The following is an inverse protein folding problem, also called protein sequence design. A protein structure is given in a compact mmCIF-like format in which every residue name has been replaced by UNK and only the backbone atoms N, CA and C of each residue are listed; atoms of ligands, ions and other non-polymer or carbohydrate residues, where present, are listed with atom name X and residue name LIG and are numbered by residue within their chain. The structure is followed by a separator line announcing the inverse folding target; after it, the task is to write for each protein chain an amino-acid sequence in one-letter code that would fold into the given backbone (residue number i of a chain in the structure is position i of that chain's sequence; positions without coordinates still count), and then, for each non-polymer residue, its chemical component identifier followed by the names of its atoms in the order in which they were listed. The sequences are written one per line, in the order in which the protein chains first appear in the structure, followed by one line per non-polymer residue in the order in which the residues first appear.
data_IF_419241096058
#
_entry.id   IF_419241096058
#
_cell.length_a   1.000
_cell.length_b   1.000
_cell.length_c   1.000
_cell.angle_alpha   90.00
_cell.angle_beta   90.00
_cell.angle_gamma   90.00
#
_symmetry.space_group_name_H-M   'P 1'
#
loop_
_entity.id
_entity.type
_entity.pdbx_description
1 polymer ?
#
# COMPACT_ATOMS: atom_id res chain seq x y z
N UNK A 1 0.97 29.68 -31.24
CA UNK A 1 -0.46 28.31 -31.10
C UNK A 1 -1.49 28.83 -31.34
N UNK A 2 -2.96 28.47 -32.25
CA UNK A 2 -3.90 28.56 -32.06
C UNK A 2 -4.38 28.04 -31.05
N UNK A 3 -5.41 28.51 -30.11
CA UNK A 3 -5.82 28.18 -29.04
C UNK A 3 -6.63 26.98 -28.99
N UNK A 4 -6.76 26.59 -30.26
CA UNK A 4 -7.68 25.01 -30.55
C UNK A 4 -6.28 24.15 -29.68
N UNK A 5 -5.18 24.36 -30.61
CA UNK A 5 -4.33 23.59 -30.25
C UNK A 5 -3.71 23.27 -28.96
N UNK A 6 -3.49 24.19 -28.36
CA UNK A 6 -3.13 24.06 -26.68
C UNK A 6 -4.20 23.47 -25.72
N UNK A 7 -5.58 23.71 -26.17
CA UNK A 7 -6.90 23.04 -25.29
C UNK A 7 -6.74 21.80 -26.22
N UNK A 8 -6.37 21.32 -27.21
CA UNK A 8 -6.49 19.85 -27.44
C UNK A 8 -4.88 19.75 -26.74
N UNK A 9 -3.93 20.07 -26.77
CA UNK A 9 -2.31 20.03 -25.77
C UNK A 9 -2.80 19.11 -24.87
N UNK A 10 -3.55 20.00 -23.85
CA UNK A 10 -4.23 19.80 -22.05
C UNK A 10 -4.91 18.74 -22.23
N UNK A 11 -5.89 18.65 -23.62
CA UNK A 11 -6.57 17.87 -23.19
C UNK A 11 -6.24 16.48 -23.01
N UNK A 12 -5.18 16.48 -24.56
CA UNK A 12 -4.20 15.26 -24.67
C UNK A 12 -2.90 14.95 -23.46
N UNK A 13 -2.47 15.99 -22.83
CA UNK A 13 -2.07 15.52 -21.61
C UNK A 13 -2.91 14.97 -20.55
N UNK A 14 -4.20 15.63 -20.34
CA UNK A 14 -5.38 14.75 -19.42
C UNK A 14 -5.51 13.33 -19.55
N UNK A 15 -5.78 13.20 -20.91
CA UNK A 15 -6.34 11.68 -21.68
C UNK A 15 -4.99 11.12 -21.86
N UNK A 16 -4.04 11.69 -22.12
CA UNK A 16 -2.95 10.22 -22.26
C UNK A 16 -1.71 11.05 -21.72
N UNK A 17 -1.59 11.81 -20.92
CA UNK A 17 -0.36 12.34 -19.99
C UNK A 17 0.59 11.73 -18.82
N UNK A 18 0.07 10.24 -18.55
CA UNK A 18 0.54 9.72 -17.89
C UNK A 18 0.16 8.13 -18.26
N UNK A 19 -0.18 7.43 -19.46
CA UNK A 19 -0.61 6.24 -19.46
C UNK A 19 0.33 5.76 -19.66
N UNK A 20 1.40 5.26 -19.97
CA UNK A 20 2.56 4.53 -20.01
C UNK A 20 3.56 3.90 -19.08
N UNK A 21 2.94 2.94 -18.54
CA UNK A 21 3.51 1.99 -17.11
C UNK A 21 4.81 1.35 -17.39
N UNK A 22 6.26 2.19 -17.52
CA UNK A 22 7.43 2.12 -17.89
C UNK A 22 7.72 0.89 -16.92
N UNK A 23 7.89 -0.13 -17.56
CA UNK A 23 8.01 -1.68 -16.85
C UNK A 23 9.15 -1.86 -15.52
N UNK A 24 10.52 -1.24 -16.41
CA UNK A 24 12.24 -0.83 -15.71
C UNK A 24 11.30 -0.02 -14.46
N UNK A 25 10.88 0.67 -14.24
CA UNK A 25 10.13 2.05 -13.15
C UNK A 25 9.69 0.96 -12.08
N UNK A 26 8.76 -0.15 -13.17
CA UNK A 26 7.78 -0.77 -11.98
C UNK A 26 8.22 -1.61 -11.50
N UNK A 27 9.66 -2.16 -12.05
CA UNK A 27 10.67 -3.52 -11.33
C UNK A 27 11.34 -2.40 -10.55
N UNK A 28 12.00 -1.25 -10.50
CA UNK A 28 12.62 -0.24 -9.76
C UNK A 28 11.74 -0.43 -8.25
N UNK A 29 10.19 0.14 -8.47
CA UNK A 29 9.96 0.71 -7.28
C UNK A 29 8.96 -1.08 -6.62
N UNK A 30 9.43 -2.02 -7.25
CA UNK A 30 8.91 -3.38 -6.53
C UNK A 30 10.18 -3.43 -5.91
N UNK A 31 11.24 -3.22 -6.27
CA UNK A 31 12.87 -3.72 -5.38
C UNK A 31 13.02 -2.92 -4.23
N UNK A 32 12.35 -1.60 -4.18
CA UNK A 32 12.11 -0.62 -2.84
C UNK A 32 11.57 -1.59 -1.90
N UNK A 33 10.13 -2.21 -2.03
CA UNK A 33 9.27 -2.60 -1.05
C UNK A 33 10.46 -3.80 -0.08
N UNK A 34 10.28 -3.84 1.24
CA UNK A 34 10.58 -5.16 1.84
C UNK A 34 9.81 -6.18 1.30
N UNK A 35 10.56 -7.13 1.68
CA UNK A 35 9.77 -8.79 1.31
C UNK A 35 8.99 -8.84 2.88
N UNK A 36 9.37 -8.70 4.11
CA UNK A 36 8.86 -8.40 5.32
C UNK A 36 8.57 -7.57 6.27
N UNK A 37 7.55 -6.99 6.63
CA UNK A 37 7.07 -5.94 7.56
C UNK A 37 6.31 -6.66 9.12
N UNK A 38 7.31 -6.27 10.16
CA UNK A 38 6.62 -6.28 11.54
C UNK A 38 5.34 -5.29 11.32
N UNK A 39 4.40 -5.88 12.16
CA UNK A 39 3.30 -4.60 12.12
C UNK A 39 2.76 -5.52 13.72
N UNK A 40 2.64 -3.99 14.93
CA UNK A 40 2.24 -5.10 15.88
C UNK A 40 0.30 -4.17 15.53
N UNK A 41 -0.48 -4.13 16.52
CA UNK A 41 -1.62 -3.62 16.71
C UNK A 41 -2.49 -4.00 17.60
N UNK A 42 -3.12 -3.09 17.89
CA UNK A 42 -4.18 -3.05 19.18
C UNK A 42 -5.58 -2.74 18.96
N UNK A 43 -6.82 -3.04 19.77
CA UNK A 43 -7.91 -2.57 19.14
C UNK A 43 -7.97 -1.27 20.76
N UNK A 44 -8.82 -0.22 20.17
CA UNK A 44 -8.83 1.30 20.65
C UNK A 44 -10.49 0.81 20.23
N UNK A 45 -11.20 0.65 21.05
CA UNK A 45 -12.97 0.50 20.77
C UNK A 45 -12.86 -0.08 19.35
N UNK A 46 -13.67 0.84 18.09
CA UNK A 46 -13.98 0.52 16.89
C UNK A 46 -12.96 0.31 16.04
N UNK A 47 -11.59 1.17 16.46
CA UNK A 47 -10.13 1.29 15.78
C UNK A 47 -9.37 -0.14 16.04
N UNK A 48 -8.70 0.24 15.02
CA UNK A 48 -7.57 -0.97 14.87
C UNK A 48 -6.21 -0.12 14.75
N UNK A 49 -5.50 0.37 15.95
CA UNK A 49 -4.06 1.01 15.92
C UNK A 49 -3.02 -0.06 15.24
N UNK A 50 -2.42 0.69 14.15
CA UNK A 50 -1.59 -0.16 14.20
C UNK A 50 0.27 0.48 14.16
N UNK A 51 1.28 -0.38 14.43
CA UNK A 51 3.11 0.56 14.70
C UNK A 51 2.93 -0.56 13.37
N UNK A 52 3.91 0.09 12.68
CA UNK A 52 4.46 -0.51 11.66
C UNK A 52 6.15 0.12 11.37
N UNK A 53 7.30 -1.38 12.15
CA UNK A 53 8.41 -1.21 11.68
C UNK A 53 9.06 -1.27 10.74
N UNK A 54 9.82 -0.38 9.95
CA UNK A 54 10.38 -0.39 8.49
C UNK A 54 11.42 0.55 8.32
N UNK A 55 12.23 0.68 7.77
CA UNK A 55 13.77 0.97 8.02
C UNK A 55 14.47 1.22 8.63
N UNK A 56 13.98 1.18 10.04
CA UNK A 56 14.73 1.25 11.67
C UNK A 56 13.69 2.48 12.11
N UNK A 57 12.41 2.84 11.48
CA UNK A 57 11.27 3.70 11.65
C UNK A 57 9.99 2.98 12.30
N UNK A 58 9.13 3.64 13.38
CA UNK A 58 8.49 3.35 13.55
C UNK A 58 7.28 4.11 13.31
N UNK A 59 6.00 3.65 12.26
CA UNK A 59 5.03 4.42 12.00
C UNK A 59 3.63 4.08 12.66
N UNK A 60 2.46 4.93 12.60
CA UNK A 60 1.70 4.71 13.21
C UNK A 60 0.56 4.74 12.27
N UNK A 61 -0.45 3.89 11.99
CA UNK A 61 -1.86 3.31 10.99
C UNK A 61 -3.10 3.33 11.93
N UNK A 62 -3.91 4.01 11.42
CA UNK A 62 -5.66 3.28 12.47
C UNK A 62 -6.28 3.12 11.07
N UNK A 63 -7.20 1.98 11.59
CA UNK A 63 -8.57 1.57 10.70
C UNK A 63 -9.40 0.96 11.29
N UNK A 64 -10.17 0.97 10.83
CA UNK A 64 -11.85 0.62 11.56
C UNK A 64 -12.23 -0.68 11.08
N UNK A 65 -11.35 -1.64 10.05
CA UNK A 65 -12.04 -2.58 10.19
C UNK A 65 -10.70 -3.39 9.35
N UNK A 66 -10.60 -4.87 9.28
CA UNK A 66 -9.72 -5.48 8.61
C UNK A 66 -8.75 -5.14 7.60
N UNK A 67 -9.25 -5.49 6.77
CA UNK A 67 -9.16 -5.03 5.19
C UNK A 67 -8.55 -3.40 5.11
N UNK A 68 -9.33 -2.26 5.49
CA UNK A 68 -9.16 -1.14 5.75
C UNK A 68 -7.72 -0.96 6.11
N UNK A 69 -7.53 -1.49 7.82
CA UNK A 69 -6.18 -1.98 8.16
C UNK A 69 -4.90 -2.37 7.31
N UNK A 70 -4.75 -3.26 6.31
CA UNK A 70 -4.09 -3.67 5.39
C UNK A 70 -4.33 -3.01 4.58
N UNK A 71 -5.20 -2.00 3.86
CA UNK A 71 -4.82 -1.37 2.97
C UNK A 71 -4.07 0.40 3.26
N UNK A 72 -3.91 0.85 4.34
CA UNK A 72 -3.52 1.86 5.11
C UNK A 72 -2.24 1.60 5.64
N UNK A 73 -1.73 0.01 5.97
CA UNK A 73 0.14 0.10 6.19
C UNK A 73 0.46 0.01 4.90
N UNK A 74 -0.07 -0.79 3.70
CA UNK A 74 0.55 -0.30 2.38
C UNK A 74 0.62 1.00 1.79
N UNK A 75 -0.58 1.92 2.01
CA UNK A 75 -0.66 2.88 1.58
C UNK A 75 0.72 3.74 2.07
N UNK A 76 0.96 3.41 3.81
CA UNK A 76 2.06 3.84 4.55
C UNK A 76 3.18 3.64 3.78
N UNK A 77 3.64 1.96 3.26
CA UNK A 77 4.49 1.62 2.52
C UNK A 77 4.93 2.35 1.46
N UNK A 78 4.20 2.49 0.59
CA UNK A 78 4.32 3.11 -1.18
C UNK A 78 4.61 4.84 -0.60
N UNK A 79 4.36 5.46 0.71
CA UNK A 79 4.30 6.62 0.77
C UNK A 79 6.07 6.94 1.82
N UNK A 80 6.47 6.10 2.37
CA UNK A 80 7.84 5.63 3.05
C UNK A 80 8.79 5.22 1.71
N UNK A 81 8.46 4.45 0.70
CA UNK A 81 9.62 4.60 -0.30
C UNK A 81 9.12 5.44 -1.53
N UNK A 82 8.45 6.37 -0.95
CA UNK A 82 8.21 7.26 -2.25
C UNK A 82 7.66 6.73 -3.86
N UNK A 83 6.56 5.77 -3.50
CA UNK A 83 6.64 4.44 -4.84
C UNK A 83 5.01 6.04 -4.96
N UNK A 84 5.17 6.04 -6.60
CA UNK A 84 3.94 7.03 -7.23
C UNK A 84 2.58 6.24 -7.28
N UNK A 85 1.35 6.99 -6.81
CA UNK A 85 0.67 6.31 -6.70
C UNK A 85 -0.15 5.37 -8.30
N UNK A 86 0.37 6.04 -9.35
CA UNK A 86 0.15 5.14 -10.60
C UNK A 86 0.77 3.90 -10.51
N UNK A 87 1.94 3.45 -10.16
CA UNK A 87 2.64 2.76 -9.93
C UNK A 87 2.34 1.63 -8.43
N UNK A 88 1.50 2.48 -8.06
CA UNK A 88 1.06 1.50 -6.48
C UNK A 88 -0.54 0.80 -6.77
N UNK A 89 -1.24 1.25 -8.01
CA UNK A 89 -2.25 0.87 -8.39
C UNK A 89 -2.22 -0.64 -9.19
N UNK A 90 -0.54 -0.70 -10.23
CA UNK A 90 -0.24 -1.81 -10.62
C UNK A 90 0.72 -2.68 -9.92
N UNK A 91 1.40 -2.03 -8.48
CA UNK A 91 1.67 -3.05 -7.69
C UNK A 91 0.33 -4.45 -6.99
N UNK A 92 -0.66 -4.38 -7.56
CA UNK A 92 -1.66 -4.81 -6.55
C UNK A 92 -1.17 -6.76 -6.47
N UNK A 93 -0.28 -6.85 -7.08
CA UNK A 93 0.26 -8.31 -6.56
C UNK A 93 1.65 -8.28 -6.28
N UNK A 94 2.30 -7.22 -5.44
CA UNK A 94 3.35 -6.44 -4.45
C UNK A 94 2.90 -6.27 -3.10
N UNK A 95 1.48 -6.38 -2.64
CA UNK A 95 1.03 -6.57 -1.13
C UNK A 95 1.16 -7.04 -0.44
N UNK A 96 1.41 -6.58 0.13
CA UNK A 96 1.82 -6.58 1.87
C UNK A 96 0.81 -7.11 2.36
N UNK A 97 0.66 -8.59 3.01
CA UNK A 97 -0.43 -9.43 3.20
C UNK A 97 -0.82 -9.85 4.43
N UNK A 98 -1.21 -9.88 5.48
CA UNK A 98 -1.24 -11.15 6.91
C UNK A 98 -1.71 -12.18 5.91
N UNK A 99 -1.56 -12.99 6.98
CA UNK A 99 -1.92 -14.78 6.61
C UNK A 99 -2.96 -14.87 7.07
N UNK A 100 -3.59 -15.81 6.83
CA UNK A 100 -4.90 -16.01 6.97
C UNK A 100 -5.44 -15.80 8.63
N UNK A 101 -4.70 -16.37 9.44
CA UNK A 101 -4.82 -16.54 10.44
C UNK A 101 -4.87 -15.07 11.94
N UNK A 102 -3.89 -14.26 10.91
CA UNK A 102 -3.44 -13.45 11.47
C UNK A 102 -4.91 -11.96 11.23
N UNK A 103 -5.15 -12.56 9.57
CA UNK A 103 -6.57 -11.47 9.08
C UNK A 103 -7.56 -12.20 10.03
N UNK A 104 -7.66 -13.05 10.20
CA UNK A 104 -8.96 -13.64 11.35
C UNK A 104 -8.63 -12.73 12.31
N UNK A 105 -7.52 -12.78 13.40
CA UNK A 105 -7.49 -11.95 14.22
C UNK A 105 -7.92 -10.93 14.07
N UNK A 106 -7.17 -10.06 12.85
CA UNK A 106 -7.89 -8.48 12.97
C UNK A 106 -9.21 -8.38 12.33
N UNK A 107 -10.34 -9.45 12.36
CA UNK A 107 -11.49 -9.21 12.14
C UNK A 107 -12.43 -9.79 13.41
N UNK A 108 -11.36 -10.31 14.15
CA UNK A 108 -12.15 -11.06 15.64
C UNK A 108 -11.96 -10.33 16.59
N UNK A 109 -13.41 -9.56 16.80
CA UNK A 109 -13.14 -8.20 17.94
C UNK A 109 -12.57 -8.58 19.34
N UNK A 110 -12.66 -9.89 19.85
CA UNK A 110 -12.73 -10.57 20.79
C UNK A 110 -11.06 -10.21 21.34
N UNK A 111 -10.03 -10.34 19.98
CA UNK A 111 -8.86 -10.14 20.32
C UNK A 111 -8.42 -8.44 20.48
N UNK A 112 -7.49 -8.16 21.37
CA UNK A 112 -7.35 -6.79 21.49
C UNK A 112 -5.89 -6.66 21.19
N UNK A 113 -4.80 -7.42 20.96
CA UNK A 113 -3.72 -6.74 20.30
C UNK A 113 -2.88 -8.41 19.78
N UNK A 114 -2.23 -7.88 18.61
CA UNK A 114 -1.43 -9.16 18.21
C UNK A 114 0.00 -8.35 17.18
N UNK A 115 1.18 -8.96 17.38
CA UNK A 115 2.28 -8.23 16.56
C UNK A 115 2.19 -9.79 15.47
N UNK A 116 2.38 -9.34 14.33
CA UNK A 116 2.67 -10.28 12.59
C UNK A 116 3.75 -9.78 11.99
N UNK A 117 4.48 -10.75 11.37
CA UNK A 117 4.75 -9.91 9.88
C UNK A 117 3.87 -9.79 9.03
N UNK A 118 3.81 -8.77 8.21
CA UNK A 118 3.03 -9.14 6.71
C UNK A 118 4.25 -9.32 6.05
N UNK A 119 3.96 -10.21 4.83
CA UNK A 119 4.70 -11.35 4.07
C UNK A 119 4.21 -10.88 2.69
N UNK A 120 5.31 -10.51 1.68
CA UNK A 120 5.44 -10.80 0.49
C UNK A 120 4.13 -11.87 -0.18
N UNK A 121 2.66 -11.53 -0.78
CA UNK A 121 2.31 -12.35 -1.28
C UNK A 121 3.03 -12.04 -2.77
N UNK A 122 2.99 -13.40 -3.23
CA UNK A 122 3.84 -13.66 -4.71
C UNK A 122 2.34 -13.94 -5.30
N UNK A 123 1.84 -13.44 -5.74
CA UNK A 123 0.43 -13.86 -6.48
C UNK A 123 1.20 -14.37 -7.88
N UNK A 124 1.45 -15.99 -7.62
CA UNK A 124 1.48 -16.92 -8.88
C UNK A 124 0.95 -16.36 -10.01
N UNK A 125 1.73 -15.94 -11.05
CA UNK A 125 0.70 -15.43 -12.64
C UNK A 125 -0.12 -16.28 -12.98
#
# INVERSE_FOLDING_TARGET
MSPLKYRLSLAKEALFGDNEIIYEVLWCNKNKLPDDVRVSWERDDEWIVGKVNVGGHEYMTQARSAREFVEMVNDLLYAVYEIPHRYAQKLGSYRLLPNKEEFDKLNNAAVKKSSFNFVRSEAVA
#
